data_IF_175145580841
#
_entry.id   IF_175145580841
#
_cell.length_a   1.000
_cell.length_b   1.000
_cell.length_c   1.000
_cell.angle_alpha   90.00
_cell.angle_beta   90.00
_cell.angle_gamma   90.00
#
_symmetry.space_group_name_H-M   'P 1'
#
loop_
_entity.id
_entity.type
_entity.pdbx_description
1 polymer ?
#
# COMPACT_ATOMS: atom_id res chain seq x y z
N UNK A 1 -15.68 76.29 -13.61
CA UNK A 1 -16.01 77.02 -14.97
C UNK A 1 -16.35 76.00 -15.89
N UNK A 2 -16.81 75.85 -16.65
CA UNK A 2 -16.95 74.86 -17.92
C UNK A 2 -15.92 76.02 -19.20
N UNK A 3 -15.41 74.85 -20.25
CA UNK A 3 -15.62 75.43 -21.48
C UNK A 3 -15.43 73.73 -22.12
N UNK A 4 -16.63 73.59 -22.72
CA UNK A 4 -16.40 72.33 -23.55
C UNK A 4 -15.89 72.80 -25.03
N UNK A 5 -15.26 71.92 -26.03
CA UNK A 5 -15.44 71.79 -27.93
C UNK A 5 -15.28 70.40 -28.28
N UNK A 6 -16.26 70.41 -28.71
CA UNK A 6 -16.26 68.81 -29.69
C UNK A 6 -15.15 68.92 -30.98
N UNK A 7 -14.99 67.91 -31.69
CA UNK A 7 -15.39 67.04 -32.46
C UNK A 7 -14.86 65.74 -33.13
N UNK A 8 -15.65 64.85 -33.29
CA UNK A 8 -15.87 63.85 -34.56
C UNK A 8 -15.10 63.12 -34.61
N UNK A 9 -15.06 61.69 -35.17
CA UNK A 9 -14.19 60.85 -36.04
C UNK A 9 -14.59 59.02 -35.45
N UNK A 10 -15.33 58.44 -36.89
CA UNK A 10 -15.67 57.10 -36.95
C UNK A 10 -14.98 56.03 -37.14
N UNK A 11 -14.98 54.52 -37.52
CA UNK A 11 -14.08 53.82 -36.73
C UNK A 11 -12.98 53.15 -37.29
N UNK A 12 -11.87 53.10 -37.06
CA UNK A 12 -10.69 52.14 -37.77
C UNK A 12 -10.59 50.53 -37.07
N UNK A 13 -11.35 49.46 -37.73
CA UNK A 13 -11.34 48.14 -36.86
C UNK A 13 -9.52 47.78 -37.09
N UNK A 14 -8.72 47.62 -35.98
CA UNK A 14 -7.72 46.62 -36.15
C UNK A 14 -7.91 45.85 -35.48
N UNK A 15 -7.37 44.29 -35.91
CA UNK A 15 -7.68 42.95 -35.78
C UNK A 15 -6.63 42.86 -34.64
N UNK A 16 -7.40 42.75 -33.42
CA UNK A 16 -6.50 41.55 -32.31
C UNK A 16 -6.29 40.35 -32.81
N UNK A 17 -5.15 40.22 -32.70
CA UNK A 17 -4.33 38.78 -32.83
C UNK A 17 -4.37 37.69 -31.76
N UNK A 18 -5.53 37.55 -30.98
CA UNK A 18 -5.38 36.73 -30.16
C UNK A 18 -4.20 35.66 -30.16
N UNK A 19 -2.98 35.69 -29.36
CA UNK A 19 -1.98 34.76 -29.15
C UNK A 19 -2.56 33.75 -28.42
N UNK A 20 -2.74 32.62 -29.17
CA UNK A 20 -3.31 31.53 -27.99
C UNK A 20 -2.12 30.62 -27.57
N UNK A 21 -1.85 31.27 -26.32
CA UNK A 21 -1.06 30.07 -25.53
C UNK A 21 -1.24 28.64 -25.30
N UNK A 22 -1.27 27.68 -26.43
CA UNK A 22 -1.97 26.12 -26.65
C UNK A 22 -1.34 25.86 -25.15
N UNK A 23 -2.21 25.47 -24.06
CA UNK A 23 -1.68 25.06 -22.65
C UNK A 23 -1.54 23.63 -23.37
N UNK A 24 -0.60 22.80 -23.60
CA UNK A 24 -0.14 21.80 -23.94
C UNK A 24 -1.09 20.66 -22.64
N UNK A 25 -2.15 20.00 -22.75
CA UNK A 25 -2.65 19.25 -22.12
C UNK A 25 -1.56 18.11 -22.64
N UNK A 26 -1.04 17.75 -20.81
CA UNK A 26 -0.19 16.36 -21.07
C UNK A 26 -1.76 15.18 -20.89
N UNK A 27 -1.98 14.87 -22.14
CA UNK A 27 -2.89 13.59 -22.35
C UNK A 27 -1.89 12.41 -21.65
N UNK A 28 -2.21 12.20 -20.64
CA UNK A 28 -2.08 10.77 -20.39
C UNK A 28 -2.31 10.14 -21.42
N UNK A 29 -1.29 8.85 -21.52
CA UNK A 29 -1.62 8.10 -22.82
C UNK A 29 -2.46 7.09 -21.81
N UNK A 30 -3.82 7.12 -21.89
CA UNK A 30 -4.39 6.10 -21.25
C UNK A 30 -3.81 5.13 -22.35
N UNK A 31 -3.82 3.38 -21.15
CA UNK A 31 -3.28 2.51 -21.98
C UNK A 31 -4.99 2.37 -23.03
N UNK A 32 -4.46 1.37 -24.41
CA UNK A 32 -5.88 1.51 -24.96
C UNK A 32 -6.49 -0.06 -24.70
N UNK A 33 -7.84 0.39 -23.74
CA UNK A 33 -8.71 -0.27 -22.80
C UNK A 33 -9.64 -0.71 -23.97
N UNK A 34 -9.97 -1.63 -24.61
CA UNK A 34 -11.09 -2.07 -25.40
C UNK A 34 -12.46 -2.26 -24.62
N UNK A 35 -12.77 -1.74 -23.78
CA UNK A 35 -13.91 -1.99 -22.74
C UNK A 35 -13.63 -2.77 -21.38
N UNK A 36 -13.96 -2.65 -20.35
CA UNK A 36 -14.30 -3.45 -19.49
C UNK A 36 -15.23 -2.83 -18.34
N UNK A 37 -16.26 -1.95 -18.05
CA UNK A 37 -17.47 -1.84 -17.34
C UNK A 37 -18.51 -3.41 -16.92
N UNK A 38 -17.99 -3.56 -15.64
CA UNK A 38 -19.60 -4.25 -15.71
C UNK A 38 -20.71 -3.89 -15.66
N UNK A 39 -21.55 -3.42 -16.03
CA UNK A 39 -22.61 -2.76 -15.79
C UNK A 39 -23.32 -2.04 -14.70
N UNK A 40 -22.91 -3.27 -13.67
CA UNK A 40 -23.01 -3.51 -12.17
C UNK A 40 -22.10 -2.85 -11.17
N UNK A 41 -20.99 -2.77 -11.46
CA UNK A 41 -19.93 -2.05 -10.75
C UNK A 41 -18.86 -0.98 -12.11
N UNK A 42 -19.36 0.07 -12.15
CA UNK A 42 -18.87 1.08 -12.67
C UNK A 42 -17.32 1.11 -12.94
N UNK A 43 -16.85 0.56 -11.78
CA UNK A 43 -15.08 1.14 -11.03
C UNK A 43 -14.38 -0.46 -11.07
N UNK A 44 -15.70 -1.63 -11.44
CA UNK A 44 -15.14 -2.56 -11.43
C UNK A 44 -15.34 -3.36 -10.06
N UNK A 45 -15.02 -4.56 -9.48
CA UNK A 45 -14.88 -5.30 -8.28
C UNK A 45 -13.80 -4.48 -6.91
N UNK A 46 -13.53 -3.49 -7.26
CA UNK A 46 -12.35 -2.82 -6.24
C UNK A 46 -13.39 -1.79 -5.93
N UNK A 47 -12.87 -1.45 -4.48
CA UNK A 47 -13.30 -0.52 -3.34
C UNK A 47 -11.72 0.06 -2.92
N UNK A 48 -11.68 1.66 -2.58
CA UNK A 48 -11.00 1.94 -1.74
C UNK A 48 -10.64 1.18 -0.15
N UNK A 49 -9.48 1.17 0.33
CA UNK A 49 -9.61 1.15 1.61
C UNK A 49 -8.61 1.75 2.76
N UNK A 50 -8.58 3.38 1.71
CA UNK A 50 -7.66 3.86 1.93
C UNK A 50 -5.67 3.82 2.43
N UNK A 51 -5.22 4.66 3.06
CA UNK A 51 -4.04 4.92 3.08
C UNK A 51 -2.71 4.19 1.69
N UNK A 52 -3.80 4.28 0.61
CA UNK A 52 -3.12 3.49 -0.60
C UNK A 52 -3.14 2.31 -0.85
N UNK A 53 -4.36 1.88 -0.01
CA UNK A 53 -5.17 0.49 -0.27
C UNK A 53 -6.27 -0.28 -1.19
N UNK A 54 -6.22 -0.85 -1.63
CA UNK A 54 -7.56 -1.19 -2.39
C UNK A 54 -8.34 -2.60 -1.85
N UNK A 55 -9.54 -2.91 -1.70
CA UNK A 55 -10.54 -4.11 -1.32
C UNK A 55 -10.74 -4.47 -2.67
N UNK A 56 -10.60 -5.52 -2.54
CA UNK A 56 -11.43 -6.45 -3.90
C UNK A 56 -12.45 -7.24 -2.96
N UNK A 57 -13.55 -6.66 -2.99
CA UNK A 57 -14.98 -7.34 -2.81
C UNK A 57 -15.21 -8.58 -2.54
N UNK A 58 -15.25 -9.66 -3.98
CA UNK A 58 -15.79 -10.66 -3.77
C UNK A 58 -14.90 -12.15 -3.14
N UNK A 59 -13.14 -11.70 -2.94
CA UNK A 59 -12.23 -12.62 -2.05
C UNK A 59 -11.88 -11.95 -1.31
N UNK A 60 -12.57 -10.36 -0.64
CA UNK A 60 -12.01 -9.91 0.49
C UNK A 60 -10.69 -9.95 1.07
N UNK A 61 -9.88 -9.72 -0.09
CA UNK A 61 -8.39 -9.65 -0.11
C UNK A 61 -7.98 -8.01 -0.28
N UNK A 62 -7.22 -7.52 0.71
CA UNK A 62 -6.59 -5.94 0.54
C UNK A 62 -5.58 -5.59 -0.20
N UNK A 63 -5.71 -5.04 -1.37
CA UNK A 63 -3.90 -4.98 -1.91
C UNK A 63 -3.30 -3.59 -1.05
N UNK A 64 -2.43 -3.76 -1.53
CA UNK A 64 -1.24 -2.16 -2.20
C UNK A 64 -1.68 -1.42 -3.20
N UNK A 65 -1.85 -0.30 -3.51
CA UNK A 65 -2.07 0.25 -4.80
C UNK A 65 -0.80 0.26 -5.52
N UNK A 66 0.32 0.38 -5.04
CA UNK A 66 1.75 0.66 -5.07
C UNK A 66 2.68 -0.45 -5.44
N UNK A 67 3.33 -1.06 -6.16
CA UNK A 67 4.27 -1.91 -6.50
C UNK A 67 5.33 -1.58 -5.24
N UNK A 68 5.78 -2.47 -4.58
CA UNK A 68 6.88 -2.12 -3.23
C UNK A 68 8.34 -1.88 -4.50
N UNK A 69 8.52 -0.90 -3.75
CA UNK A 69 9.45 -0.24 -4.06
C UNK A 69 8.84 1.53 -4.39
N UNK A 70 7.62 1.77 -4.77
CA UNK A 70 6.90 2.89 -4.93
C UNK A 70 6.30 3.51 -3.62
N UNK A 71 5.59 4.73 -3.55
CA UNK A 71 5.27 5.53 -2.58
C UNK A 71 3.82 5.77 -2.60
N UNK A 72 2.76 5.73 -2.02
CA UNK A 72 1.54 6.06 -2.56
C UNK A 72 1.81 7.62 -1.71
N UNK A 73 1.29 8.24 -2.65
CA UNK A 73 1.49 10.09 -2.58
C UNK A 73 -0.25 10.40 -3.19
N UNK A 74 -0.81 11.03 -2.15
CA UNK A 74 -1.96 11.68 -2.84
C UNK A 74 -2.69 11.01 -3.43
N UNK A 75 -3.24 10.56 -4.64
CA UNK A 75 -3.54 9.30 -5.72
C UNK A 75 -3.12 8.72 -6.13
N UNK A 76 -1.94 8.64 -6.45
CA UNK A 76 -0.84 8.14 -7.27
C UNK A 76 0.41 7.36 -6.57
N UNK A 77 0.92 6.63 -7.45
CA UNK A 77 2.37 6.14 -6.87
C UNK A 77 3.36 6.85 -7.30
N UNK A 78 4.29 6.71 -6.51
CA UNK A 78 5.70 8.01 -7.17
C UNK A 78 6.63 7.19 -6.55
N UNK A 79 8.12 7.08 -7.63
CA UNK A 79 9.16 6.63 -7.41
C UNK A 79 8.98 5.00 -8.69
N UNK A 80 10.23 4.31 -8.42
CA UNK A 80 10.12 3.20 -8.95
C UNK A 80 10.10 1.78 -8.00
N UNK A 81 9.32 1.01 -9.03
CA UNK A 81 9.22 -0.75 -8.29
C UNK A 81 10.44 -1.14 -7.95
N UNK A 82 10.87 -1.73 -6.94
CA UNK A 82 11.20 -2.92 -6.68
C UNK A 82 10.94 -4.38 -7.73
N UNK A 83 12.90 -4.37 -8.31
CA UNK A 83 12.49 -5.75 -8.80
C UNK A 83 13.39 -7.03 -8.29
N UNK A 84 13.23 -7.45 -8.11
CA UNK A 84 13.47 -8.69 -6.94
C UNK A 84 13.47 -9.64 -7.43
N UNK A 85 14.46 -10.81 -7.06
CA UNK A 85 14.52 -12.48 -7.53
C UNK A 85 13.69 -12.63 -6.01
N UNK A 86 12.82 -14.08 -6.65
CA UNK A 86 11.90 -15.00 -5.67
C UNK A 86 12.24 -14.94 -4.49
N UNK A 87 13.51 -15.19 -3.96
CA UNK A 87 13.64 -15.14 -2.58
C UNK A 87 14.12 -13.98 -2.08
N UNK A 88 14.57 -12.80 -2.57
CA UNK A 88 14.31 -11.19 -2.44
C UNK A 88 12.82 -11.13 -2.30
N UNK A 89 11.88 -11.58 -3.30
CA UNK A 89 10.65 -11.23 -2.72
C UNK A 89 10.14 -11.92 -1.75
N UNK A 90 10.35 -13.09 -1.43
CA UNK A 90 10.02 -13.48 -0.04
C UNK A 90 10.80 -12.33 1.42
N UNK A 91 11.81 -12.02 1.37
CA UNK A 91 12.22 -11.47 2.05
C UNK A 91 11.92 -10.07 2.51
N UNK A 92 11.33 -9.44 1.24
CA UNK A 92 10.90 -8.08 1.10
C UNK A 92 8.95 -8.40 2.04
N UNK A 93 8.84 -8.97 1.79
CA UNK A 93 7.31 -9.34 2.56
C UNK A 93 7.80 -9.24 4.08
N UNK A 94 8.91 -9.89 4.57
CA UNK A 94 8.79 -10.24 6.13
C UNK A 94 9.08 -8.60 6.43
N UNK A 95 10.07 -8.04 5.08
CA UNK A 95 10.98 -6.79 6.25
C UNK A 95 9.76 -5.90 5.97
N UNK A 96 8.67 -5.85 5.28
CA UNK A 96 7.47 -5.27 4.97
C UNK A 96 6.61 -5.06 6.48
N UNK A 97 6.29 -6.40 6.86
CA UNK A 97 5.22 -6.81 8.12
C UNK A 97 5.96 -6.98 9.19
N UNK A 98 7.51 -6.49 9.43
CA UNK A 98 8.57 -5.97 10.60
C UNK A 98 8.75 -4.83 10.49
N UNK A 99 8.09 -4.00 9.63
CA UNK A 99 8.16 -2.28 9.58
C UNK A 99 7.43 -1.46 10.60
N UNK A 100 8.01 -0.73 10.82
CA UNK A 100 6.78 0.64 11.78
C UNK A 100 5.76 0.62 11.14
N UNK A 101 4.44 0.85 12.14
CA UNK A 101 3.02 1.45 11.20
C UNK A 101 3.46 2.85 10.65
N UNK A 102 2.48 2.45 9.44
CA UNK A 102 1.87 3.68 8.81
C UNK A 102 3.55 3.70 7.65
N UNK A 103 4.50 3.24 8.22
CA UNK A 103 5.64 3.14 6.66
C UNK A 103 5.58 2.50 5.31
N UNK A 104 6.61 1.40 5.68
CA UNK A 104 6.32 0.77 4.04
C UNK A 104 5.03 0.05 4.28
N UNK A 105 4.46 -0.33 5.46
CA UNK A 105 3.50 -1.40 5.49
C UNK A 105 1.85 -0.77 5.35
N UNK A 106 2.06 0.23 4.80
CA UNK A 106 0.41 1.02 4.99
C UNK A 106 -0.43 0.87 6.48
N UNK A 107 0.30 0.71 7.38
CA UNK A 107 -0.85 0.55 8.70
C UNK A 107 -1.19 -0.88 9.01
N UNK A 108 -0.25 -1.96 8.54
CA UNK A 108 -0.95 -2.84 8.32
C UNK A 108 -0.46 -4.18 8.07
N UNK A 109 -0.12 -5.52 8.67
CA UNK A 109 0.29 -6.77 8.89
C UNK A 109 0.02 -7.55 8.01
N UNK A 110 0.57 -8.69 8.00
CA UNK A 110 0.07 -10.09 7.51
C UNK A 110 0.15 -9.93 5.94
N UNK A 111 0.88 -8.92 5.31
CA UNK A 111 1.19 -8.71 3.81
C UNK A 111 1.86 -10.23 3.58
N UNK A 112 1.47 -10.62 2.26
CA UNK A 112 2.06 -11.49 1.19
C UNK A 112 2.17 -11.43 -0.02
N UNK A 113 3.11 -11.88 -0.49
CA UNK A 113 3.41 -12.09 -2.04
C UNK A 113 1.50 -12.81 -2.50
N UNK A 114 1.01 -12.51 -3.54
CA UNK A 114 -0.29 -13.10 -4.25
C UNK A 114 0.29 -14.41 -4.79
N UNK A 115 -1.52 -15.21 -4.46
CA UNK A 115 -1.13 -16.34 -5.82
C UNK A 115 -1.71 -15.86 -7.00
N UNK A 116 -1.34 -17.14 -8.30
CA UNK A 116 -1.70 -16.55 -9.56
C UNK A 116 -2.96 -16.45 -10.01
N UNK A 117 -3.60 -16.55 -9.16
CA UNK A 117 -5.56 -16.40 -9.06
C UNK A 117 -5.68 -15.33 -8.71
N UNK A 118 -5.02 -14.67 -7.86
CA UNK A 118 -5.78 -13.75 -7.22
C UNK A 118 -4.95 -12.64 -8.20
N UNK A 119 -3.63 -12.55 -8.10
CA UNK A 119 -3.05 -11.15 -9.25
C UNK A 119 -3.81 -11.35 -10.93
N UNK A 120 -4.57 -12.89 -11.08
CA UNK A 120 -5.30 -12.67 -12.42
C UNK A 120 -6.73 -11.43 -12.48
N UNK A 121 -6.65 -11.45 -11.15
CA UNK A 121 -8.53 -10.54 -10.97
C UNK A 121 -7.84 -8.92 -10.88
N UNK A 122 -6.64 -8.58 -10.79
CA UNK A 122 -6.37 -7.42 -11.44
C UNK A 122 -6.04 -7.37 -12.71
N UNK A 123 -6.01 -8.13 -13.70
CA UNK A 123 -6.00 -8.07 -15.04
C UNK A 123 -7.59 -7.13 -15.85
N UNK A 124 -7.23 -6.78 -16.32
CA UNK A 124 -8.46 -5.84 -17.03
C UNK A 124 -8.32 -6.30 -18.69
N UNK A 125 -9.02 -7.44 -19.07
CA UNK A 125 -9.64 -7.79 -20.12
C UNK A 125 -9.21 -6.45 -21.12
N UNK A 126 -8.88 -6.98 -22.80
CA UNK A 126 -8.73 -5.60 -23.39
C UNK A 126 -7.70 -4.45 -23.07
N UNK A 127 -7.27 -4.50 -22.38
CA UNK A 127 -6.24 -3.36 -21.97
C UNK A 127 -4.93 -4.11 -22.22
N UNK A 128 -3.51 -3.53 -23.33
CA UNK A 128 -2.35 -3.89 -22.80
C UNK A 128 -1.78 -3.09 -22.60
N UNK A 129 -0.50 -3.32 -21.91
CA UNK A 129 0.82 -2.18 -21.66
C UNK A 129 0.09 -0.85 -20.67
N UNK A 130 -0.20 -0.90 -19.43
CA UNK A 130 -0.52 -2.51 -18.88
C UNK A 130 -1.93 -2.62 -18.96
N UNK A 131 -1.85 -4.55 -18.76
CA UNK A 131 -3.62 -4.62 -18.95
C UNK A 131 -3.74 -5.11 -17.29
N UNK A 132 -4.14 -3.64 -17.06
CA UNK A 132 -4.63 -3.11 -15.51
C UNK A 132 -5.14 -1.85 -14.97
N UNK A 133 -6.39 -2.01 -14.45
CA UNK A 133 -7.08 -0.91 -14.40
C UNK A 133 -6.03 0.45 -13.45
N UNK A 134 -5.59 1.44 -14.46
CA UNK A 134 -4.49 2.38 -13.96
C UNK A 134 -5.09 3.53 -13.07
N UNK A 135 -6.78 3.24 -12.67
CA UNK A 135 -7.07 4.28 -11.73
C UNK A 135 -6.94 3.29 -10.45
N UNK A 136 -7.07 2.15 -10.08
CA UNK A 136 -7.19 1.55 -9.09
C UNK A 136 -5.81 1.00 -8.50
N UNK A 137 -4.91 1.04 -9.46
CA UNK A 137 -3.16 0.38 -9.21
C UNK A 137 -2.55 1.51 -10.45
N UNK A 138 -2.07 2.98 -10.37
CA UNK A 138 -1.59 3.88 -10.60
C UNK A 138 -0.03 3.33 -10.68
N UNK A 139 0.32 3.95 -11.72
CA UNK A 139 1.76 3.60 -12.26
C UNK A 139 2.16 2.22 -12.09
N UNK A 140 1.33 1.32 -12.67
CA UNK A 140 1.97 -0.35 -12.42
C UNK A 140 2.65 -0.24 -13.63
N UNK A 141 3.95 -0.83 -13.25
CA UNK A 141 4.93 -1.35 -14.82
C UNK A 141 4.46 -2.28 -15.59
N UNK A 142 4.84 -1.90 -17.28
CA UNK A 142 5.09 -3.07 -17.51
C UNK A 142 6.07 -4.35 -17.48
N UNK A 143 5.60 -5.33 -16.47
CA UNK A 143 6.47 -5.82 -16.01
C UNK A 143 5.81 -7.50 -15.29
N UNK A 144 6.43 -8.17 -15.56
CA UNK A 144 5.98 -9.76 -14.31
C UNK A 144 5.97 -9.35 -13.16
N UNK A 145 5.33 -9.49 -12.08
CA UNK A 145 4.92 -9.44 -10.75
C UNK A 145 5.23 -11.05 -10.34
N UNK A 146 5.75 -11.20 -9.40
CA UNK A 146 5.51 -12.72 -8.34
C UNK A 146 4.93 -12.76 -8.00
N UNK A 147 3.90 -14.63 -8.06
CA UNK A 147 3.32 -14.84 -6.96
C UNK A 147 3.69 -16.01 -5.98
N UNK A 148 3.04 -16.41 -5.18
CA UNK A 148 3.85 -17.33 -4.26
C UNK A 148 3.52 -19.31 -4.84
N UNK A 149 2.95 -18.71 -5.85
CA UNK A 149 2.60 -20.21 -6.32
C UNK A 149 3.58 -21.12 -7.02
N UNK A 150 3.92 -21.92 -6.47
CA UNK A 150 5.33 -22.59 -7.51
C UNK A 150 4.78 -23.34 -9.12
N UNK A 151 5.71 -23.43 -9.85
CA UNK A 151 5.59 -24.04 -10.87
C UNK A 151 5.85 -25.30 -10.98
N UNK A 152 4.75 -26.07 -11.27
CA UNK A 152 4.93 -27.59 -10.90
C UNK A 152 5.74 -28.45 -11.91
N UNK A 153 6.35 -27.59 -13.03
CA UNK A 153 6.65 -28.88 -14.00
C UNK A 153 8.48 -28.18 -14.63
N UNK A 154 8.35 -27.37 -12.84
CA UNK A 154 10.22 -26.98 -12.74
C UNK A 154 10.43 -26.32 -11.18
N UNK A 155 11.11 -27.26 -11.20
CA UNK A 155 11.78 -27.05 -9.52
C UNK A 155 12.15 -25.89 -9.24
N UNK A 156 13.16 -24.86 -10.18
CA UNK A 156 13.20 -23.91 -10.02
C UNK A 156 12.55 -22.23 -10.86
N UNK A 157 11.54 -23.18 -10.73
CA UNK A 157 9.86 -22.09 -11.35
C UNK A 157 8.88 -21.48 -10.26
N UNK A 158 8.79 -20.40 -10.55
CA UNK A 158 7.14 -19.76 -10.07
C UNK A 158 6.64 -19.35 -10.95
N UNK A 159 5.01 -19.08 -10.60
CA UNK A 159 3.83 -18.56 -11.36
C UNK A 159 4.79 -16.99 -11.38
N UNK A 160 4.40 -15.89 -12.39
CA UNK A 160 4.35 -14.31 -12.61
C UNK A 160 2.97 -14.26 -13.45
N UNK A 161 3.09 -12.95 -12.94
CA UNK A 161 1.74 -12.46 -13.77
C UNK A 161 2.24 -11.23 -14.82
N UNK A 162 2.16 -11.16 -16.12
CA UNK A 162 3.03 -9.82 -16.85
C UNK A 162 1.89 -9.42 -17.38
N UNK A 163 1.95 -7.95 -16.49
CA UNK A 163 1.11 -6.72 -16.85
C UNK A 163 0.90 -6.05 -18.37
N UNK A 164 1.96 -6.71 -18.99
CA UNK A 164 1.82 -6.48 -20.36
C UNK A 164 0.65 -6.83 -21.78
N UNK A 165 0.48 -8.25 -21.11
CA UNK A 165 -0.88 -8.25 -21.91
C UNK A 165 -1.57 -9.52 -20.95
N UNK A 166 -1.65 -9.62 -19.63
CA UNK A 166 -2.16 -9.76 -18.33
C UNK A 166 -1.73 -11.74 -18.56
N UNK A 167 -1.33 -11.76 -18.66
CA UNK A 167 -0.62 -13.33 -19.08
C UNK A 167 0.03 -14.10 -17.49
N UNK A 168 -0.36 -15.13 -17.24
CA UNK A 168 0.29 -15.69 -16.34
C UNK A 168 1.68 -16.50 -17.16
N UNK A 169 2.48 -15.99 -16.35
CA UNK A 169 3.86 -16.37 -16.94
C UNK A 169 4.87 -17.02 -15.96
N UNK A 170 5.57 -19.26 -16.42
CA UNK A 170 6.82 -19.30 -15.59
C UNK A 170 7.82 -18.68 -15.63
N UNK A 171 8.27 -18.18 -14.66
CA UNK A 171 9.79 -17.52 -14.64
C UNK A 171 10.34 -18.22 -13.46
N UNK A 172 11.66 -18.26 -13.86
CA UNK A 172 12.83 -19.00 -13.24
C UNK A 172 12.97 -17.95 -11.74
N UNK A 173 13.43 -18.68 -10.83
CA UNK A 173 13.08 -18.16 -9.07
C UNK A 173 14.03 -16.99 -9.18
N UNK A 174 15.57 -17.49 -10.20
CA UNK A 174 16.72 -16.24 -9.90
C UNK A 174 16.23 -15.42 -11.02
N UNK A 175 15.62 -15.42 -11.81
CA UNK A 175 15.12 -13.54 -12.85
C UNK A 175 14.45 -12.78 -11.68
N UNK A 176 14.16 -11.42 -12.01
CA UNK A 176 13.66 -10.90 -11.75
C UNK A 176 12.42 -10.05 -11.77
N UNK A 177 11.62 -9.95 -10.69
CA UNK A 177 10.06 -9.66 -11.35
C UNK A 177 9.55 -8.71 -10.38
N UNK A 178 8.50 -7.31 -10.55
CA UNK A 178 8.20 -6.51 -9.51
C UNK A 178 7.07 -7.18 -8.63
N UNK A 179 7.05 -7.10 -7.46
CA UNK A 179 6.20 -7.41 -6.35
C UNK A 179 5.18 -6.32 -6.24
N UNK A 180 3.74 -7.07 -5.63
CA UNK A 180 2.69 -6.21 -5.33
C UNK A 180 1.93 -7.06 -3.98
N UNK A 181 1.90 -6.78 -2.78
CA UNK A 181 1.78 -7.59 -1.63
C UNK A 181 -0.03 -7.35 -1.70
N UNK A 182 -0.62 -8.47 -1.07
CA UNK A 182 -1.91 -8.73 -0.25
C UNK A 182 -2.15 -9.75 0.00
N UNK A 183 -3.54 -9.00 1.44
CA UNK A 183 -3.87 -9.96 2.45
C UNK A 183 -4.72 -10.12 2.99
N UNK A 184 -5.35 -10.90 3.64
CA UNK A 184 -7.04 -10.56 3.61
C UNK A 184 -7.29 -9.35 4.49
N UNK A 185 -8.29 -9.12 4.21
CA UNK A 185 -8.94 -8.44 5.21
C UNK A 185 -9.67 -8.86 6.68
N UNK A 186 -9.36 -7.94 7.69
CA UNK A 186 -9.52 -8.13 8.94
C UNK A 186 -10.88 -8.75 8.84
N UNK A 187 -11.84 -7.81 8.77
CA UNK A 187 -12.98 -8.13 9.06
C UNK A 187 -13.42 -9.76 8.28
N UNK A 188 -13.06 -9.86 7.36
CA UNK A 188 -13.43 -11.50 6.66
C UNK A 188 -12.14 -12.04 7.74
N UNK A 189 -11.39 -11.82 8.40
CA UNK A 189 -10.54 -12.99 9.28
C UNK A 189 -11.52 -13.56 10.46
N UNK A 190 -11.69 -12.47 10.64
CA UNK A 190 -12.78 -12.62 12.29
C UNK A 190 -13.34 -13.19 11.93
N UNK A 191 -14.51 -13.07 10.70
CA UNK A 191 -15.41 -14.08 10.57
C UNK A 191 -15.38 -15.30 10.16
N UNK A 192 -14.06 -15.96 9.92
CA UNK A 192 -13.69 -16.88 9.57
C UNK A 192 -12.79 -17.80 10.56
N UNK A 193 -12.64 -16.89 11.96
CA UNK A 193 -12.68 -17.50 13.26
C UNK A 193 -13.51 -17.18 14.17
N UNK A 194 -14.76 -18.64 14.53
CA UNK A 194 -15.59 -18.54 15.52
C UNK A 194 -15.09 -18.14 16.57
N UNK A 195 -13.85 -18.18 17.20
CA UNK A 195 -13.72 -17.83 18.59
C UNK A 195 -12.98 -16.16 18.75
N UNK A 196 -12.95 -15.73 17.17
CA UNK A 196 -12.96 -14.10 17.48
C UNK A 196 -14.55 -13.14 16.97
N UNK A 197 -14.94 -14.21 15.99
CA UNK A 197 -16.18 -13.49 15.86
C UNK A 197 -16.35 -13.30 17.11
N UNK A 198 -17.21 -14.23 18.23
CA UNK A 198 -17.75 -14.62 19.24
C UNK A 198 -17.15 -12.95 20.19
N UNK A 199 -16.06 -12.55 20.25
CA UNK A 199 -15.61 -11.49 20.98
C UNK A 199 -15.93 -10.08 20.18
N UNK A 200 -16.32 -9.92 19.10
CA UNK A 200 -16.95 -9.00 18.31
C UNK A 200 -18.59 -8.78 18.76
N UNK A 201 -18.70 -9.49 19.02
CA UNK A 201 -20.81 -9.34 19.40
C UNK A 201 -20.87 -9.18 20.67
N UNK A 202 -20.10 -8.83 21.78
CA UNK A 202 -20.70 -8.49 22.87
C UNK A 202 -21.03 -7.16 22.97
N UNK A 203 -22.68 -6.65 23.48
CA UNK A 203 -22.72 -5.16 23.24
C UNK A 203 -21.87 -4.29 24.34
N UNK A 204 -21.43 -3.73 24.06
CA UNK A 204 -20.81 -2.92 25.49
C UNK A 204 -22.29 -2.50 25.98
N UNK A 205 -22.59 -3.26 26.87
CA UNK A 205 -23.21 -2.68 28.11
C UNK A 205 -23.05 -1.58 28.48
N UNK A 206 -23.66 -0.59 28.27
CA UNK A 206 -23.03 1.56 27.93
C UNK A 206 -23.33 0.70 29.68
N UNK A 207 -22.13 1.68 30.59
CA UNK A 207 -22.13 2.43 32.16
C UNK A 207 -22.62 3.76 31.69
N UNK A 208 -23.82 4.29 31.31
CA UNK A 208 -24.40 5.83 31.68
C UNK A 208 -24.27 5.74 32.84
N UNK A 209 -23.88 7.10 33.71
CA UNK A 209 -23.51 7.62 34.63
C UNK A 209 -24.78 7.80 35.95
N UNK A 210 -24.48 7.90 37.23
CA UNK A 210 -25.26 8.55 37.81
C UNK A 210 -24.11 9.02 39.31
N UNK A 211 -24.17 10.60 39.13
CA UNK A 211 -24.85 11.63 39.44
C UNK A 211 -24.21 11.63 41.01
N UNK A 212 -23.91 12.95 41.05
CA UNK A 212 -23.42 13.65 42.07
C UNK A 212 -23.21 13.53 43.83
N UNK A 213 -22.01 13.19 44.62
CA UNK A 213 -22.35 13.48 45.83
C UNK A 213 -20.89 14.80 46.02
N UNK A 214 -21.07 15.53 47.09
CA UNK A 214 -20.21 16.54 47.37
C UNK A 214 -20.00 16.11 48.67
N UNK A 215 -18.78 15.51 48.77
CA UNK A 215 -17.97 15.26 50.65
C UNK A 215 -16.98 14.33 50.39
N UNK A 216 -15.57 14.28 51.16
CA UNK A 216 -15.00 15.29 51.88
C UNK A 216 -13.42 15.21 52.06
N UNK A 217 -12.53 16.40 51.57
CA UNK A 217 -11.11 15.75 51.78
C UNK A 217 -10.62 15.11 53.29
N UNK A 218 -10.20 14.22 53.15
CA UNK A 218 -9.35 13.20 54.02
C UNK A 218 -7.96 14.01 54.27
N UNK A 219 -7.26 13.88 55.52
CA UNK A 219 -5.99 13.99 55.43
C UNK A 219 -4.93 12.85 55.24
N UNK A 220 -3.59 13.34 55.36
CA UNK A 220 -2.63 12.64 54.42
C UNK A 220 -2.13 11.75 55.76
N UNK A 221 -2.13 10.42 55.78
CA UNK A 221 -1.38 9.66 56.47
C UNK A 221 -0.47 9.12 55.87
N UNK A 222 1.11 9.37 55.94
CA UNK A 222 1.97 8.97 56.18
C UNK A 222 2.44 7.28 55.98
N UNK A 223 3.02 6.91 55.45
CA UNK A 223 3.42 5.33 55.71
C UNK A 223 3.98 5.09 54.36
N UNK A 224 5.50 5.03 54.93
CA UNK A 224 6.85 4.68 53.90
C UNK A 224 6.40 3.26 54.41
N UNK A 225 6.58 2.71 52.68
CA UNK A 225 6.57 1.42 52.34
C UNK A 225 8.13 1.46 51.34
N UNK A 226 9.42 0.49 52.39
CA UNK A 226 9.88 0.49 51.87
C UNK A 226 10.50 -0.38 50.91
N UNK A 227 10.16 -0.51 49.53
CA UNK A 227 10.24 -1.66 48.42
C UNK A 227 12.16 -1.30 48.38
N UNK A 228 12.49 -2.30 48.99
CA UNK A 228 13.82 -2.45 48.70
C UNK A 228 14.27 -2.81 46.93
N UNK A 229 15.00 -2.06 46.50
CA UNK A 229 15.41 -1.89 45.05
C UNK A 229 16.84 -3.61 45.06
N UNK A 230 16.40 -4.68 44.80
CA UNK A 230 17.27 -5.35 44.28
C UNK A 230 18.38 -4.76 42.92
N UNK A 231 19.62 -4.77 44.12
CA UNK A 231 21.29 -4.41 43.28
C UNK A 231 21.05 -5.09 42.44
N UNK A 232 21.92 -3.95 41.03
CA UNK A 232 22.05 -4.32 40.06
C UNK A 232 23.32 -5.94 40.18
N UNK A 233 23.32 -6.42 38.88
CA UNK A 233 24.38 -8.02 38.75
C UNK A 233 25.70 -6.69 38.35
N UNK A 234 26.68 -7.63 38.92
CA UNK A 234 28.33 -6.85 38.53
C UNK A 234 28.69 -6.75 36.98
N UNK A 235 29.32 -5.60 36.53
CA UNK A 235 29.54 -5.82 35.22
C UNK A 235 30.77 -6.63 34.74
N UNK A 236 30.90 -6.94 34.18
CA UNK A 236 31.45 -8.51 33.57
C UNK A 236 32.54 -7.48 32.15
N UNK A 237 34.16 -7.27 33.01
CA UNK A 237 34.98 -6.60 32.02
C UNK A 237 34.31 -7.49 30.41
N UNK A 238 34.82 -6.61 29.44
CA UNK A 238 34.73 -7.03 27.79
C UNK A 238 35.74 -7.43 27.05
N UNK A 239 37.00 -8.16 28.13
CA UNK A 239 38.24 -8.41 27.63
C UNK A 239 38.33 -9.99 27.24
N UNK A 240 36.84 -10.80 27.09
CA UNK A 240 36.73 -12.26 26.65
C UNK A 240 36.27 -12.51 25.56
N UNK A 241 35.87 -11.88 24.58
CA UNK A 241 35.83 -12.16 22.94
C UNK A 241 36.46 -12.25 21.98
N UNK A 242 37.51 -12.33 22.24
CA UNK A 242 38.71 -12.30 20.91
C UNK A 242 38.80 -13.75 20.33
N UNK A 243 38.51 -13.75 19.26
CA UNK A 243 38.24 -15.29 18.63
C UNK A 243 40.38 -15.37 18.34
N UNK A 244 40.84 -16.84 18.87
CA UNK A 244 42.39 -17.23 18.25
C UNK A 244 42.64 -16.69 16.37
N UNK A 245 43.96 -16.20 16.30
CA UNK A 245 44.08 -16.09 14.86
C UNK A 245 43.94 -17.25 14.41
N UNK A 246 43.76 -17.24 13.32
CA UNK A 246 44.16 -18.34 12.19
C UNK A 246 45.48 -18.88 11.73
N UNK A 247 45.36 -20.11 11.30
CA UNK A 247 46.63 -20.35 10.89
C UNK A 247 47.12 -19.76 9.32
N UNK A 248 48.22 -18.68 9.30
CA UNK A 248 48.89 -18.26 8.34
C UNK A 248 48.83 -19.31 7.19
N UNK A 249 48.30 -18.57 5.95
CA UNK A 249 48.78 -19.54 4.77
C UNK A 249 50.22 -19.50 4.28
N UNK A 250 51.27 -20.45 3.96
CA UNK A 250 52.44 -20.93 3.50
C UNK A 250 52.10 -21.22 2.03
#
# INVERSE_FOLDING_TARGET
MNNRNEASGWPGAVRAVLGGVALGGHALAWASCVGGGLPHLPQGPFVDAGGGMVRHVPSQTVWKRCAEGQNWVGTRCVGQPLVLTAAAAQARVVAVNASAPGTRNAGQTSWRLPRVHELRWLVESGCERPAINQTQFPATPVLPFWTETPFVNAYNAAWTVDFARGEPRSASRLSTAAVRLVRVAADAEIRRDPVLAARSDKPSTGRSRAASARAAVPPPLADAIHISVPSAPPELPWTSLLPPPGPECR
#
